data_IF_644680104351
#
_entry.id   IF_644680104351
#
_cell.length_a   1.000
_cell.length_b   1.000
_cell.length_c   1.000
_cell.angle_alpha   90.00
_cell.angle_beta   90.00
_cell.angle_gamma   90.00
#
_symmetry.space_group_name_H-M   'P 1'
#
loop_
_entity.id
_entity.type
_entity.pdbx_description
1 polymer ?
#
# COMPACT_ATOMS: atom_id res chain seq x y z
N UNK A 1 -10.20 -19.88 15.97
CA UNK A 1 -9.06 -19.60 15.90
C UNK A 1 -8.83 -18.59 14.95
N UNK A 2 -7.75 -17.21 15.39
CA UNK A 2 -7.42 -16.72 14.76
C UNK A 2 -6.06 -17.09 14.16
N UNK A 3 -5.82 -16.64 13.20
CA UNK A 3 -4.16 -16.73 12.45
C UNK A 3 -3.56 -15.83 12.92
N UNK A 4 -2.66 -15.28 13.08
CA UNK A 4 -0.81 -14.01 13.08
C UNK A 4 0.32 -14.54 12.60
N UNK A 5 -0.05 -14.08 11.34
CA UNK A 5 1.31 -13.84 10.81
C UNK A 5 2.31 -13.41 11.37
N UNK A 6 3.52 -13.78 11.64
CA UNK A 6 4.48 -13.19 12.14
C UNK A 6 6.03 -13.15 11.06
N UNK A 7 6.84 -12.52 11.33
CA UNK A 7 8.48 -12.74 10.80
C UNK A 7 8.76 -12.09 9.61
N UNK A 8 7.32 -11.27 8.98
CA UNK A 8 7.66 -10.83 8.26
C UNK A 8 8.77 -9.43 7.79
N UNK A 9 9.29 -9.99 6.32
CA UNK A 9 10.84 -9.30 6.18
C UNK A 9 10.31 -8.34 4.72
N UNK A 10 9.71 -8.53 3.93
CA UNK A 10 9.38 -7.57 2.89
C UNK A 10 7.79 -7.80 2.41
N UNK A 11 7.13 -7.35 1.56
CA UNK A 11 5.92 -6.51 1.32
C UNK A 11 5.32 -8.48 0.83
N UNK A 12 6.44 -9.09 -0.02
CA UNK A 12 6.22 -10.84 -0.28
C UNK A 12 5.32 -11.15 0.38
N UNK A 13 6.33 -11.25 1.51
CA UNK A 13 5.67 -12.66 2.79
C UNK A 13 3.98 -11.45 3.52
N UNK A 14 3.51 -10.38 2.97
CA UNK A 14 2.27 -10.03 3.66
C UNK A 14 1.04 -10.89 2.70
N UNK A 15 1.87 -10.61 1.06
CA UNK A 15 1.05 -10.94 -0.08
C UNK A 15 0.51 -12.51 0.60
N UNK A 16 1.90 -12.96 0.48
CA UNK A 16 1.26 -14.91 0.59
C UNK A 16 0.68 -14.77 1.55
N UNK A 17 0.69 -14.44 3.03
CA UNK A 17 -0.07 -14.38 3.84
C UNK A 17 -1.60 -14.21 4.13
N UNK A 18 -1.62 -13.07 3.65
CA UNK A 18 -2.93 -12.08 2.96
C UNK A 18 -3.50 -13.56 2.11
N UNK A 19 -3.00 -13.77 1.17
CA UNK A 19 -3.47 -15.04 -0.13
C UNK A 19 -4.00 -16.19 1.08
N UNK A 20 -2.95 -16.38 1.69
CA UNK A 20 -3.33 -18.03 2.83
C UNK A 20 -4.74 -17.68 3.46
N UNK A 21 -4.79 -16.80 3.85
CA UNK A 21 -6.27 -16.45 4.72
C UNK A 21 -5.54 -16.05 6.42
N UNK A 22 -4.47 -15.08 6.71
CA UNK A 22 -3.82 -15.01 7.82
C UNK A 22 -4.91 -13.94 8.22
N UNK A 23 -5.04 -13.99 9.42
CA UNK A 23 -6.54 -13.25 10.11
C UNK A 23 -5.68 -11.54 10.50
N UNK A 24 -4.63 -11.53 10.82
CA UNK A 24 -3.47 -10.75 11.60
C UNK A 24 -2.22 -10.83 10.85
N UNK A 25 -1.50 -9.83 11.13
CA UNK A 25 -0.19 -9.86 10.25
C UNK A 25 0.74 -9.03 11.61
N UNK A 26 1.69 -9.12 11.75
CA UNK A 26 3.38 -8.24 12.70
C UNK A 26 4.28 -8.00 11.86
N UNK A 27 4.20 -6.93 11.57
CA UNK A 27 5.34 -6.33 10.63
C UNK A 27 6.47 -5.79 11.16
N UNK A 28 7.56 -5.55 10.75
CA UNK A 28 8.58 -3.80 11.25
C UNK A 28 7.90 -2.82 10.18
N UNK A 29 7.70 -1.37 10.83
CA UNK A 29 7.18 -0.24 10.32
C UNK A 29 7.48 -0.15 9.08
N UNK A 30 8.87 -0.31 8.27
CA UNK A 30 9.35 0.07 6.85
C UNK A 30 8.10 -1.15 6.16
N UNK A 31 8.24 -2.31 6.38
CA UNK A 31 7.27 -3.41 6.15
C UNK A 31 6.22 -2.58 5.29
N UNK A 32 5.19 -2.07 6.39
CA UNK A 32 4.26 -1.23 5.98
C UNK A 32 4.15 -0.03 5.15
N UNK A 33 5.03 0.73 5.28
CA UNK A 33 5.22 1.59 4.63
C UNK A 33 5.74 1.71 3.10
N UNK A 34 6.45 0.18 2.44
CA UNK A 34 6.38 -0.19 1.38
C UNK A 34 5.19 -0.76 1.06
N UNK A 35 4.35 -1.29 1.64
CA UNK A 35 3.18 -1.92 0.94
C UNK A 35 1.99 -0.60 0.44
N UNK A 36 1.84 0.52 1.44
CA UNK A 36 1.29 1.72 0.54
C UNK A 36 2.08 2.23 -0.34
N UNK A 37 3.04 2.44 -0.99
CA UNK A 37 4.57 3.47 -2.23
C UNK A 37 4.03 2.14 -3.68
N UNK A 38 3.38 2.86 -4.45
CA UNK A 38 3.69 2.24 -5.67
C UNK A 38 3.60 3.40 -6.68
N UNK A 39 5.05 3.39 -7.66
CA UNK A 39 5.24 4.30 -8.93
C UNK A 39 3.94 4.93 -9.65
N UNK A 40 3.27 3.83 -10.39
CA UNK A 40 1.68 4.52 -10.84
C UNK A 40 1.00 5.12 -10.34
N UNK A 41 1.01 5.31 -8.63
CA UNK A 41 0.11 5.66 -7.98
C UNK A 41 0.34 7.35 -7.79
N UNK A 42 1.90 7.13 -7.61
CA UNK A 42 2.41 8.99 -7.92
C UNK A 42 2.16 9.49 -8.85
N UNK A 43 2.80 8.76 -9.98
CA UNK A 43 2.49 9.03 -11.74
C UNK A 43 0.58 9.57 -11.65
N UNK A 44 0.12 9.06 -11.04
CA UNK A 44 -1.32 8.95 -11.42
C UNK A 44 -1.65 10.19 -10.48
N UNK A 45 -1.36 10.29 -9.41
CA UNK A 45 -1.48 11.61 -8.09
C UNK A 45 -1.15 12.78 -8.95
N UNK A 46 0.18 12.83 -9.49
CA UNK A 46 0.62 13.71 -10.49
C UNK A 46 -0.52 14.37 -11.91
N UNK A 47 -0.22 13.42 -12.52
CA UNK A 47 -1.61 13.46 -13.56
C UNK A 47 -3.08 14.26 -12.70
N UNK A 48 -3.68 13.76 -11.92
CA UNK A 48 -4.62 14.10 -11.64
C UNK A 48 -4.65 15.56 -11.38
N UNK A 49 -3.86 15.95 -10.47
CA UNK A 49 -3.29 17.37 -9.80
C UNK A 49 -3.29 18.44 -11.35
N UNK A 50 -2.15 17.49 -11.98
CA UNK A 50 -1.74 18.98 -13.11
C UNK A 50 -3.19 19.22 -13.81
N UNK A 51 -4.21 18.13 -14.23
CA UNK A 51 -5.32 17.99 -14.91
C UNK A 51 -6.35 19.01 -13.98
N UNK A 52 -6.09 18.61 -12.73
CA UNK A 52 -7.52 19.89 -11.75
C UNK A 52 -7.13 21.63 -11.96
N UNK A 53 -5.92 21.11 -12.05
CA UNK A 53 -5.30 23.03 -12.23
C UNK A 53 -5.33 23.65 -13.52
N UNK A 54 -5.63 22.57 -14.78
CA UNK A 54 -5.95 22.64 -15.82
C UNK A 54 -7.52 22.69 -16.24
N UNK A 55 -8.67 22.42 -15.49
CA UNK A 55 -9.65 22.48 -15.40
C UNK A 55 -10.26 24.25 -14.88
N UNK A 56 -9.39 24.80 -14.77
CA UNK A 56 -9.73 26.37 -13.87
C UNK A 56 -10.95 26.26 -12.91
N UNK A 57 -11.00 25.21 -12.35
CA UNK A 57 -11.87 25.34 -11.20
C UNK A 57 -10.93 25.74 -9.66
N UNK A 58 -11.73 26.34 -9.00
CA UNK A 58 -11.12 26.98 -8.29
C UNK A 58 -11.88 26.49 -7.04
N UNK A 59 -10.80 26.25 -5.79
CA UNK A 59 -11.16 26.10 -4.45
C UNK A 59 -11.93 27.06 -3.63
#
# INVERSE_FOLDING_TARGET
TQVLAASIRNPLHVIDAAKAGAHVATMPFSVLEQLIKHPLTDIGLKKFLDDWQKSGSKI
#
